data_IF_763767872242
#
_entry.id   IF_763767872242
#
_cell.length_a   1.000
_cell.length_b   1.000
_cell.length_c   1.000
_cell.angle_alpha   90.00
_cell.angle_beta   90.00
_cell.angle_gamma   90.00
#
_symmetry.space_group_name_H-M   'P 1'
#
loop_
_entity.id
_entity.type
_entity.pdbx_description
1 polymer ?
#
# COMPACT_ATOMS: atom_id res chain seq x y z
N UNK A 1 -26.03 -28.20 10.71
CA UNK A 1 -24.61 -26.97 10.52
C UNK A 1 -24.77 -27.54 9.03
N UNK A 2 -25.48 -26.28 8.99
CA UNK A 2 -26.28 -25.94 7.31
C UNK A 2 -24.62 -25.43 6.84
N UNK A 3 -23.76 -26.01 6.00
CA UNK A 3 -22.86 -25.53 4.93
C UNK A 3 -23.82 -24.86 4.24
N UNK A 4 -23.51 -23.68 4.01
CA UNK A 4 -24.19 -23.15 2.69
C UNK A 4 -22.74 -22.97 1.79
N UNK A 5 -23.57 -23.45 0.92
CA UNK A 5 -22.41 -23.43 -0.41
C UNK A 5 -23.03 -22.32 -1.49
N UNK A 6 -22.05 -21.36 -0.69
CA UNK A 6 -22.17 -20.21 -1.73
C UNK A 6 -22.12 -20.47 -3.39
N UNK A 7 -22.62 -20.02 -4.20
CA UNK A 7 -22.66 -20.13 -5.90
C UNK A 7 -21.14 -19.41 -6.19
N UNK A 8 -20.56 -20.00 -7.20
CA UNK A 8 -19.22 -18.72 -7.50
C UNK A 8 -19.71 -17.49 -7.75
N UNK A 9 -20.82 -17.57 -8.19
CA UNK A 9 -21.34 -16.16 -9.23
C UNK A 9 -21.92 -15.04 -7.60
N UNK A 10 -22.13 -15.59 -6.77
CA UNK A 10 -22.28 -15.10 -5.48
C UNK A 10 -21.26 -14.44 -4.85
N UNK A 11 -20.08 -15.35 -4.60
CA UNK A 11 -18.61 -14.79 -4.13
C UNK A 11 -18.29 -13.73 -5.32
N UNK A 12 -18.38 -13.94 -6.83
CA UNK A 12 -17.78 -13.12 -7.55
C UNK A 12 -18.62 -11.28 -7.62
N UNK A 13 -19.96 -11.45 -7.45
CA UNK A 13 -20.72 -10.35 -7.00
C UNK A 13 -20.32 -9.53 -5.59
N UNK A 14 -19.92 -10.17 -4.78
CA UNK A 14 -19.82 -9.50 -3.36
C UNK A 14 -18.23 -9.23 -3.36
N UNK A 15 -17.65 -9.87 -4.38
CA UNK A 15 -16.02 -9.07 -4.78
C UNK A 15 -15.65 -8.07 -5.69
N UNK A 16 -17.04 -8.26 -6.41
CA UNK A 16 -17.05 -6.77 -7.44
C UNK A 16 -17.42 -5.53 -6.46
N UNK A 17 -18.61 -5.79 -5.43
CA UNK A 17 -18.53 -4.71 -5.15
C UNK A 17 -17.86 -4.36 -4.27
N UNK A 18 -17.17 -5.30 -3.22
CA UNK A 18 -16.09 -5.01 -2.87
C UNK A 18 -16.49 -5.13 -0.97
N UNK A 19 -17.28 -6.11 -0.89
CA UNK A 19 -18.41 -6.88 0.13
C UNK A 19 -17.51 -7.45 1.15
N UNK A 20 -16.38 -8.22 0.06
CA UNK A 20 -15.30 -9.59 0.48
C UNK A 20 -13.90 -9.07 -0.05
N UNK A 21 -13.19 -9.56 0.41
CA UNK A 21 -11.72 -9.18 -0.38
C UNK A 21 -10.60 -10.49 0.03
N UNK A 22 -10.32 -10.68 -1.04
CA UNK A 22 -9.10 -11.68 -0.60
C UNK A 22 -8.12 -11.32 -0.21
N UNK A 23 -7.54 -11.34 1.01
CA UNK A 23 -6.67 -11.32 2.48
C UNK A 23 -5.35 -12.35 2.05
N UNK A 24 -4.49 -11.93 2.04
CA UNK A 24 -3.08 -12.43 2.05
C UNK A 24 -3.11 -13.11 3.42
N UNK A 25 -2.84 -12.01 4.31
CA UNK A 25 -2.79 -11.79 5.65
C UNK A 25 -3.41 -10.50 6.16
N UNK A 26 -3.29 -10.55 7.47
CA UNK A 26 -3.52 -9.41 8.31
C UNK A 26 -2.77 -9.17 9.91
N UNK A 27 -2.17 -8.75 10.22
CA UNK A 27 -1.69 -8.46 11.59
C UNK A 27 -0.85 -7.03 12.26
N UNK A 28 -1.04 -7.00 13.94
CA UNK A 28 -0.85 -5.80 13.97
C UNK A 28 0.81 -5.77 14.13
N UNK A 29 1.01 -4.78 14.09
CA UNK A 29 3.02 -3.96 14.15
C UNK A 29 2.99 -3.03 13.75
N UNK A 30 4.11 -2.54 13.88
CA UNK A 30 5.01 -1.23 13.63
C UNK A 30 5.10 -0.37 11.96
N UNK A 31 3.99 0.55 11.65
CA UNK A 31 4.80 1.18 10.59
C UNK A 31 6.49 1.42 10.12
N UNK A 32 6.27 0.53 9.12
CA UNK A 32 8.02 0.59 9.03
C UNK A 32 8.86 1.67 8.23
N UNK A 33 8.02 2.08 7.14
CA UNK A 33 7.99 3.40 6.27
C UNK A 33 7.38 4.64 6.01
N UNK A 34 8.11 5.34 5.70
CA UNK A 34 7.78 6.80 5.14
C UNK A 34 7.35 7.67 6.03
N UNK A 35 5.91 8.19 6.33
CA UNK A 35 5.54 9.29 7.30
C UNK A 35 5.28 8.88 8.64
N UNK A 36 4.53 8.12 8.57
CA UNK A 36 4.07 7.29 9.87
C UNK A 36 5.00 6.44 10.76
N UNK A 37 6.36 6.04 9.92
CA UNK A 37 7.25 5.71 10.54
C UNK A 37 7.13 4.96 12.43
N UNK A 38 7.21 4.08 12.84
CA UNK A 38 7.33 4.04 13.98
C UNK A 38 6.09 3.87 14.90
N UNK A 39 4.85 4.59 14.35
CA UNK A 39 3.29 4.24 15.12
C UNK A 39 3.03 2.88 14.65
N UNK A 40 2.20 2.33 15.68
CA UNK A 40 1.75 1.10 15.67
C UNK A 40 0.56 1.09 14.76
N UNK A 41 0.27 0.08 13.78
CA UNK A 41 -0.72 -0.16 13.43
C UNK A 41 -1.21 -1.54 12.51
N UNK A 42 -2.77 -1.73 12.26
CA UNK A 42 -2.68 -2.78 11.76
C UNK A 42 -2.93 -2.75 10.24
N UNK A 43 -2.18 -3.85 9.92
CA UNK A 43 -1.92 -3.94 8.03
C UNK A 43 -2.88 -4.70 7.93
N UNK A 44 -3.46 -4.69 6.73
CA UNK A 44 -4.44 -5.63 5.89
C UNK A 44 -3.81 -5.73 4.77
N UNK A 45 -3.22 -7.39 4.28
CA UNK A 45 -2.27 -6.83 3.42
C UNK A 45 -3.54 -7.97 2.15
N UNK A 46 -4.32 -7.47 0.94
CA UNK A 46 -5.28 -7.26 0.16
C UNK A 46 -4.60 -8.11 -0.86
N UNK A 47 -4.47 -9.36 -1.31
CA UNK A 47 -4.08 -10.53 -2.45
C UNK A 47 -4.70 -9.57 -4.21
N UNK A 48 -3.94 -10.26 -4.88
CA UNK A 48 -4.16 -9.47 -6.30
C UNK A 48 -3.38 -8.48 -6.57
N UNK A 49 -2.14 -8.46 -7.81
CA UNK A 49 -1.85 -7.69 -7.96
C UNK A 49 -1.68 -7.27 -9.63
N UNK A 50 -1.71 -6.47 -10.58
CA UNK A 50 -1.85 -6.58 -11.91
C UNK A 50 -0.65 -5.71 -12.22
N UNK A 51 0.36 -5.17 -11.42
CA UNK A 51 1.70 -4.37 -11.42
C UNK A 51 2.68 -5.41 -12.21
N UNK A 52 3.09 -6.37 -11.27
CA UNK A 52 4.62 -7.17 -11.62
C UNK A 52 5.38 -6.89 -11.44
N UNK A 53 5.99 -6.55 -10.56
CA UNK A 53 7.10 -5.50 -10.46
C UNK A 53 8.26 -6.48 -9.92
N UNK A 54 9.42 -6.83 -11.44
CA UNK A 54 10.41 -7.63 -10.71
C UNK A 54 10.94 -7.79 -9.21
N UNK A 55 11.14 -7.12 -9.27
CA UNK A 55 12.06 -6.83 -7.51
C UNK A 55 11.09 -6.82 -6.18
N UNK A 56 9.76 -7.42 -6.72
CA UNK A 56 8.79 -7.42 -5.62
C UNK A 56 9.23 -8.28 -4.39
N UNK A 57 8.97 -7.69 -2.94
CA UNK A 57 9.57 -8.75 -1.97
C UNK A 57 8.14 -9.55 -1.46
N UNK A 58 6.99 -9.00 -2.13
CA UNK A 58 5.78 -10.20 -2.11
C UNK A 58 4.82 -10.77 -3.20
N UNK A 59 5.49 -11.32 -3.65
CA UNK A 59 5.13 -11.88 -4.87
C UNK A 59 4.03 -12.82 -5.24
N UNK A 60 3.96 -13.65 -3.70
CA UNK A 60 2.69 -13.95 -3.46
C UNK A 60 1.51 -13.52 -3.11
N UNK A 61 1.79 -12.18 -2.91
CA UNK A 61 0.07 -11.29 -2.67
C UNK A 61 0.17 -11.33 -4.68
N UNK A 62 0.24 -11.91 -5.48
CA UNK A 62 -0.30 -11.24 -7.17
C UNK A 62 -1.14 -12.43 -7.14
N UNK A 63 -1.48 -13.22 -6.85
CA UNK A 63 -2.59 -14.46 -7.19
C UNK A 63 -3.77 -14.28 -6.10
N UNK A 64 -4.92 -13.44 -6.32
CA UNK A 64 -5.84 -13.25 -5.55
C UNK A 64 -6.26 -14.52 -5.35
N UNK A 65 -6.12 -15.55 -5.88
CA UNK A 65 -7.51 -17.47 -5.57
C UNK A 65 -6.40 -18.00 -5.19
N UNK A 66 -4.84 -17.76 -4.51
CA UNK A 66 -4.57 -18.51 -3.39
C UNK A 66 -4.26 -18.09 -2.02
N UNK A 67 -5.86 -17.12 -2.00
CA UNK A 67 -5.74 -16.49 -0.62
C UNK A 67 -6.94 -16.46 -0.14
N UNK A 68 -7.72 -16.69 1.08
CA UNK A 68 -9.06 -16.64 1.75
C UNK A 68 -9.85 -15.22 1.27
N UNK A 69 -10.91 -15.59 1.23
CA UNK A 69 -12.17 -14.61 0.99
C UNK A 69 -12.68 -14.32 2.26
N UNK A 70 -12.59 -13.12 2.82
CA UNK A 70 -12.88 -12.69 3.92
C UNK A 70 -13.77 -11.20 3.67
N UNK A 71 -15.38 -11.43 4.23
CA UNK A 71 -16.05 -10.58 4.14
C UNK A 71 -15.30 -9.14 5.50
N UNK A 72 -15.79 -7.90 4.38
CA UNK A 72 -15.63 -6.67 5.63
C UNK A 72 -15.91 -6.44 6.74
N UNK A 73 -17.17 -7.19 7.36
CA UNK A 73 -17.41 -7.22 8.45
C UNK A 73 -16.14 -8.04 9.62
N UNK A 74 -15.39 -9.33 8.87
CA UNK A 74 -14.68 -10.17 9.34
C UNK A 74 -13.43 -9.23 10.08
N UNK A 75 -13.07 -8.63 8.81
CA UNK A 75 -11.72 -8.03 8.44
C UNK A 75 -12.04 -6.68 9.42
N UNK A 76 -12.72 -5.59 9.40
CA UNK A 76 -13.17 -4.77 10.56
C UNK A 76 -13.15 -5.39 11.96
N UNK A 77 -14.20 -5.97 12.12
CA UNK A 77 -14.02 -6.78 13.49
C UNK A 77 -12.81 -7.02 14.25
N UNK A 78 -11.98 -8.00 13.40
CA UNK A 78 -10.47 -8.20 13.37
C UNK A 78 -9.46 -6.54 14.18
N UNK A 79 -9.25 -5.87 13.31
CA UNK A 79 -8.47 -4.41 13.00
C UNK A 79 -8.92 -3.51 14.48
N UNK A 80 -9.88 -3.60 14.81
CA UNK A 80 -10.89 -2.54 15.94
C UNK A 80 -10.49 -3.40 17.17
N UNK A 81 -10.23 -4.54 16.78
CA UNK A 81 -9.52 -5.09 18.42
C UNK A 81 -7.95 -4.80 18.87
N UNK A 82 -7.19 -4.47 17.45
CA UNK A 82 -5.78 -3.59 17.80
C UNK A 82 -5.75 -2.58 17.67
N UNK A 83 -6.26 -1.84 16.63
CA UNK A 83 -5.61 -0.71 16.37
C UNK A 83 -6.64 0.51 15.96
N UNK A 84 -6.63 2.16 16.60
CA UNK A 84 -7.47 3.05 15.72
C UNK A 84 -6.94 3.40 14.21
N UNK A 85 -5.30 2.78 13.53
CA UNK A 85 -5.10 3.15 12.72
C UNK A 85 -4.98 1.67 12.22
N UNK A 86 -5.44 1.95 10.73
CA UNK A 86 -5.21 0.35 9.61
C UNK A 86 -4.28 1.02 8.51
N UNK A 87 -3.68 0.21 7.93
CA UNK A 87 -2.71 0.62 6.85
C UNK A 87 -3.31 -0.62 5.87
N UNK A 88 -4.15 -0.12 4.79
CA UNK A 88 -4.51 -1.48 3.89
C UNK A 88 -3.53 -0.68 2.66
N UNK A 89 -2.86 -2.23 2.53
CA UNK A 89 -1.57 -2.84 1.77
C UNK A 89 -1.73 -4.00 0.98
N UNK A 90 -0.81 -4.59 0.30
CA UNK A 90 -0.72 -5.71 -0.58
C UNK A 90 0.18 -5.85 -1.83
N UNK A 91 -1.07 -6.76 -2.88
CA UNK A 91 -0.57 -6.66 -4.31
C UNK A 91 -1.03 -5.40 -4.49
N UNK A 92 -1.74 -5.14 -5.06
CA UNK A 92 -2.42 -3.49 -5.89
C UNK A 92 -3.51 -3.60 -4.92
N UNK A 93 -3.95 -2.76 -3.77
CA UNK A 93 -5.46 -2.76 -2.78
C UNK A 93 -6.63 -2.07 -3.89
N UNK A 94 -5.91 -1.31 -4.88
CA UNK A 94 -6.95 -0.11 -5.65
C UNK A 94 -7.45 -1.56 -6.58
N UNK A 95 -7.00 -2.52 -6.80
CA UNK A 95 -8.03 -3.69 -7.79
C UNK A 95 -9.09 -3.92 -7.41
N UNK A 96 -9.35 -3.69 -6.29
CA UNK A 96 -10.68 -3.91 -5.76
C UNK A 96 -11.51 -2.43 -4.89
N UNK A 97 -12.93 -2.22 -5.24
CA UNK A 97 -13.79 -1.68 -4.61
C UNK A 97 -13.06 -1.18 -3.28
N UNK A 98 -12.87 -0.34 -2.61
CA UNK A 98 -12.36 -0.09 -1.26
C UNK A 98 -13.33 0.54 -0.21
N UNK A 99 -14.23 1.00 -1.11
CA UNK A 99 -15.68 1.89 -0.60
C UNK A 99 -15.99 1.19 0.83
N UNK A 100 -16.41 0.08 0.37
CA UNK A 100 -17.58 -1.02 1.94
C UNK A 100 -16.57 -0.65 2.70
N UNK A 101 -15.26 -1.78 2.42
CA UNK A 101 -14.46 -1.48 3.74
C UNK A 101 -14.04 -0.21 4.52
N UNK A 102 -13.66 0.74 3.64
CA UNK A 102 -13.04 1.66 4.61
C UNK A 102 -14.36 2.68 4.94
N UNK A 103 -15.30 2.71 4.37
CA UNK A 103 -16.23 3.19 4.83
C UNK A 103 -16.63 2.49 6.61
N UNK A 104 -16.85 1.52 6.51
CA UNK A 104 -16.63 0.54 7.75
C UNK A 104 -15.99 0.99 8.50
N UNK A 105 -14.53 0.97 8.51
CA UNK A 105 -13.27 1.22 9.46
C UNK A 105 -13.62 2.57 10.28
N UNK A 106 -13.72 3.80 8.93
CA UNK A 106 -14.24 5.22 9.55
C UNK A 106 -15.36 5.33 10.45
N UNK A 107 -16.58 4.26 10.09
CA UNK A 107 -17.57 4.57 11.34
C UNK A 107 -17.19 4.06 12.53
N UNK A 108 -16.24 2.70 12.76
CA UNK A 108 -15.51 2.71 13.88
C UNK A 108 -14.58 3.59 14.02
N UNK A 109 -13.93 4.93 13.80
CA UNK A 109 -13.40 5.77 14.08
C UNK A 109 -11.67 5.73 14.25
N UNK A 110 -11.95 4.56 12.91
CA UNK A 110 -10.58 4.13 12.71
C UNK A 110 -9.52 4.65 11.70
N UNK A 111 -8.32 5.21 11.64
CA UNK A 111 -8.26 6.14 10.49
C UNK A 111 -7.51 5.03 9.58
N UNK A 112 -7.61 5.36 8.33
CA UNK A 112 -7.38 4.28 7.14
C UNK A 112 -6.19 4.76 6.03
N UNK A 113 -5.25 4.35 6.17
CA UNK A 113 -4.14 4.46 5.33
C UNK A 113 -3.74 3.75 3.98
N UNK A 114 -3.55 3.92 2.89
CA UNK A 114 -3.59 3.30 2.07
C UNK A 114 -1.83 3.22 1.52
N UNK A 115 -0.92 2.35 1.25
CA UNK A 115 0.35 2.28 -0.06
C UNK A 115 -0.19 1.42 -1.45
N UNK A 116 0.37 1.69 -2.45
CA UNK A 116 -0.48 1.58 -3.42
C UNK A 116 -0.05 2.11 -4.71
N UNK A 117 0.59 1.78 -6.03
CA UNK A 117 1.09 2.11 -7.01
C UNK A 117 0.08 3.55 -7.53
N UNK A 118 -0.91 3.28 -7.36
CA UNK A 118 -1.75 4.03 -8.37
C UNK A 118 -2.62 3.42 -9.44
N UNK A 119 -2.16 2.56 -9.61
CA UNK A 119 -2.25 1.87 -11.05
C UNK A 119 -3.84 1.93 -11.49
N UNK A 120 -4.77 1.95 -10.21
CA UNK A 120 -6.16 1.65 -10.76
C UNK A 120 -7.23 3.09 -10.12
N UNK A 121 -7.86 3.21 -10.56
CA UNK A 121 -9.16 3.86 -9.94
C UNK A 121 -8.60 3.95 -8.22
N UNK A 122 -8.77 5.62 -7.81
CA UNK A 122 -8.99 5.35 -6.39
C UNK A 122 -10.49 5.45 -6.08
N UNK A 123 -10.12 3.99 -5.31
CA UNK A 123 -11.53 4.16 -4.30
C UNK A 123 -11.66 4.07 -2.80
N UNK A 124 -12.61 3.96 -2.00
CA UNK A 124 -12.35 4.52 -0.76
C UNK A 124 -12.09 5.61 -0.24
N UNK A 125 -12.38 5.62 1.20
CA UNK A 125 -12.01 7.22 1.94
C UNK A 125 -10.33 7.00 3.27
N UNK A 126 -9.46 7.45 2.42
CA UNK A 126 -8.48 7.74 3.25
C UNK A 126 -7.99 8.67 3.93
N UNK A 127 -7.30 8.70 5.16
CA UNK A 127 -6.85 9.58 5.65
C UNK A 127 -5.52 9.72 5.10
N UNK A 128 -4.62 9.19 4.90
CA UNK A 128 -3.03 8.93 4.42
C UNK A 128 -3.23 8.06 3.06
N UNK A 129 -2.30 8.78 1.75
CA UNK A 129 -2.31 7.91 0.49
C UNK A 129 -0.64 7.84 0.36
N UNK A 130 -0.24 6.69 0.78
CA UNK A 130 1.22 6.61 0.40
C UNK A 130 0.89 6.03 -1.59
N UNK A 131 1.23 6.85 -2.41
CA UNK A 131 1.39 6.98 -3.97
C UNK A 131 3.05 5.89 -3.88
N UNK A 132 2.94 4.67 -4.13
CA UNK A 132 4.67 4.64 -4.81
C UNK A 132 4.20 3.85 -6.40
N UNK A 133 4.57 4.59 -6.79
CA UNK A 133 4.27 4.62 -8.54
C UNK A 133 5.51 3.75 -8.94
N UNK A 134 5.15 2.91 -9.91
CA UNK A 134 5.97 1.75 -10.56
C UNK A 134 5.98 1.82 -12.20
N UNK A 135 7.35 1.67 -12.52
CA UNK A 135 7.49 2.03 -14.51
C UNK A 135 6.98 1.28 -14.96
N UNK A 136 6.44 -0.34 -14.63
CA UNK A 136 5.98 -0.91 -15.29
C UNK A 136 4.01 -0.78 -15.76
N UNK A 137 3.49 0.10 -14.50
CA UNK A 137 2.53 0.16 -14.80
C UNK A 137 2.39 1.44 -14.25
N UNK A 138 2.19 3.01 -14.95
CA UNK A 138 1.98 4.26 -14.41
C UNK A 138 0.76 4.60 -13.45
N UNK A 139 0.72 5.30 -12.91
CA UNK A 139 -0.42 5.55 -11.93
C UNK A 139 -1.50 6.37 -12.91
N UNK A 140 -3.14 6.43 -12.38
CA UNK A 140 -3.76 6.97 -13.23
C UNK A 140 -3.59 8.55 -12.80
N UNK A 141 -3.75 9.48 -13.78
CA UNK A 141 -3.50 10.96 -13.33
C UNK A 141 -3.87 11.54 -12.07
N UNK A 142 -5.40 10.59 -11.51
CA UNK A 142 -6.16 11.99 -10.61
C UNK A 142 -5.74 11.36 -8.93
N UNK A 143 -4.74 10.54 -9.14
CA UNK A 143 -3.68 10.43 -7.82
C UNK A 143 -3.36 10.90 -7.58
N UNK A 144 -2.16 11.51 -7.99
CA UNK A 144 -1.08 12.92 -7.83
C UNK A 144 -1.28 14.00 -7.23
N UNK A 145 -2.75 14.28 -7.74
CA UNK A 145 -3.30 15.39 -6.71
C UNK A 145 -3.71 14.68 -5.33
N UNK A 146 -4.17 14.01 -5.00
CA UNK A 146 -4.64 13.63 -3.93
C UNK A 146 -3.61 12.45 -2.46
N UNK A 147 -2.38 12.49 -3.50
CA UNK A 147 -1.36 12.02 -2.86
C UNK A 147 -0.75 12.72 -1.55
N UNK A 148 -0.80 12.44 -0.24
CA UNK A 148 -0.06 12.91 0.80
C UNK A 148 1.33 12.78 0.89
N UNK A 149 1.72 11.13 0.55
CA UNK A 149 3.05 11.00 0.01
C UNK A 149 3.59 10.31 -0.98
N UNK A 150 4.53 10.95 -1.41
CA UNK A 150 5.11 10.25 -2.85
C UNK A 150 6.25 9.45 -2.41
N UNK A 151 6.21 7.47 -2.54
CA UNK A 151 7.30 7.03 -2.35
C UNK A 151 8.05 6.22 -3.38
N UNK A 152 9.05 6.64 -3.73
CA UNK A 152 9.55 6.02 -4.68
C UNK A 152 10.98 5.00 -4.64
N UNK A 153 10.97 3.35 -4.70
CA UNK A 153 11.60 2.78 -4.86
C UNK A 153 13.27 2.78 -5.99
N UNK A 154 14.23 3.17 -5.20
CA UNK A 154 15.50 3.14 -6.00
C UNK A 154 16.24 1.51 -6.07
N UNK A 155 15.99 1.07 -7.19
CA UNK A 155 16.78 0.01 -7.86
C UNK A 155 17.74 0.42 -8.23
N UNK A 156 17.96 1.28 -8.76
CA UNK A 156 19.00 1.56 -9.52
C UNK A 156 19.21 3.20 -9.20
N UNK A 157 20.26 3.68 -10.01
CA UNK A 157 20.80 5.22 -10.23
C UNK A 157 19.43 5.98 -10.83
N UNK A 158 19.26 5.30 -12.28
CA UNK A 158 17.98 5.99 -13.29
C UNK A 158 16.66 6.29 -12.34
N UNK A 159 16.35 5.18 -11.74
CA UNK A 159 15.28 5.71 -10.72
C UNK A 159 15.43 7.17 -10.15
N UNK A 160 16.39 7.82 -9.94
CA UNK A 160 16.27 9.35 -9.53
C UNK A 160 15.64 10.04 -10.42
N UNK A 161 15.78 9.89 -11.79
CA UNK A 161 15.06 10.57 -13.01
C UNK A 161 13.85 10.31 -12.90
N UNK A 162 13.37 8.86 -12.15
CA UNK A 162 12.20 8.99 -12.42
C UNK A 162 11.21 9.35 -11.58
N UNK A 163 12.22 9.65 -10.60
CA UNK A 163 11.17 10.19 -9.01
C UNK A 163 11.38 11.67 -9.35
N UNK A 164 12.15 12.41 -10.06
CA UNK A 164 12.25 13.55 -10.49
C UNK A 164 10.72 13.72 -11.28
N UNK A 165 10.22 13.21 -12.23
CA UNK A 165 9.57 13.08 -12.98
C UNK A 165 7.84 12.69 -12.33
N UNK A 166 8.03 12.05 -11.49
CA UNK A 166 6.82 11.68 -10.62
C UNK A 166 6.23 13.05 -9.55
N UNK A 167 7.55 13.45 -8.94
CA UNK A 167 7.33 14.64 -8.11
C UNK A 167 6.52 15.93 -8.75
N UNK A 168 6.92 16.10 -9.94
CA UNK A 168 6.32 16.86 -10.63
C UNK A 168 5.00 17.30 -10.71
N UNK A 169 4.49 16.17 -10.16
CA UNK A 169 3.04 15.51 -10.65
C UNK A 169 2.02 15.55 -9.26
N UNK A 170 2.71 15.54 -8.59
CA UNK A 170 2.21 15.85 -6.93
C UNK A 170 1.78 17.18 -6.54
N UNK A 171 0.85 17.09 -5.42
CA UNK A 171 0.72 18.37 -5.05
C UNK A 171 2.41 18.88 -4.22
N UNK A 172 2.11 20.36 -4.27
CA UNK A 172 3.29 20.78 -3.45
C UNK A 172 3.52 20.65 -1.73
N UNK A 173 2.43 20.01 -1.40
CA UNK A 173 1.92 19.72 0.07
C UNK A 173 2.65 18.34 0.37
N UNK A 174 2.51 17.62 -0.94
CA UNK A 174 3.06 16.00 -0.43
C UNK A 174 4.67 15.81 -0.35
N UNK A 175 4.52 15.02 0.94
CA UNK A 175 5.68 14.30 0.98
C UNK A 175 6.57 13.32 0.21
N UNK A 176 7.76 13.76 -0.55
CA UNK A 176 8.34 12.97 -1.04
C UNK A 176 9.80 12.09 -0.72
N UNK A 177 9.49 10.76 -0.73
CA UNK A 177 10.55 10.11 0.00
C UNK A 177 10.77 9.17 -1.18
N UNK A 178 12.52 8.83 -1.32
CA UNK A 178 13.41 7.88 -1.95
C UNK A 178 13.69 6.87 -0.86
N UNK A 179 13.53 5.72 -1.16
CA UNK A 179 13.25 4.30 -0.57
C UNK A 179 14.66 3.54 -1.36
N UNK A 180 15.31 2.60 -0.62
CA UNK A 180 16.18 1.70 -2.18
C UNK A 180 15.44 0.71 -1.45
N UNK A 181 15.32 0.15 -2.77
CA UNK A 181 14.89 -1.69 -2.85
C UNK A 181 15.57 -2.12 -1.75
N UNK A 182 15.14 -3.44 -1.27
CA UNK A 182 16.04 -3.91 -0.16
C UNK A 182 17.25 -4.61 -0.56
N UNK A 183 17.20 -5.67 -1.69
CA UNK A 183 18.41 -6.05 -1.98
C UNK A 183 19.17 -4.83 -2.45
N UNK A 184 19.26 -3.88 -2.37
CA UNK A 184 19.91 -3.24 -3.42
C UNK A 184 19.86 -1.99 -2.64
N UNK A 185 19.95 -2.02 -0.64
CA UNK A 185 19.65 -1.04 -0.40
C UNK A 185 21.70 -0.61 0.01
N UNK A 186 22.57 -1.38 0.23
CA UNK A 186 23.68 -1.17 0.53
C UNK A 186 24.31 -0.17 -0.52
N UNK A 187 23.88 -0.55 -1.97
CA UNK A 187 24.51 0.01 -3.24
C UNK A 187 23.63 1.44 -3.07
N UNK A 188 22.32 1.45 -2.73
CA UNK A 188 21.59 2.25 -3.25
C UNK A 188 21.63 3.84 -2.48
N UNK A 189 21.96 3.25 -0.64
CA UNK A 189 22.12 4.63 0.10
C UNK A 189 22.73 5.75 0.00
N UNK A 190 23.99 4.96 -0.37
CA UNK A 190 25.36 6.50 -0.57
C UNK A 190 24.81 7.26 -1.34
N UNK A 191 24.11 6.43 -2.58
CA UNK A 191 23.85 7.76 -3.70
C UNK A 191 22.34 8.39 -3.34
N UNK A 192 21.52 7.66 -2.99
CA UNK A 192 20.23 8.52 -2.03
C UNK A 192 20.76 9.34 -1.08
N UNK A 193 21.71 9.37 0.09
CA UNK A 193 21.94 10.23 0.64
C UNK A 193 23.00 11.49 0.06
N UNK A 194 23.80 11.06 -1.09
CA UNK A 194 24.35 12.56 -1.77
C UNK A 194 23.86 13.01 -2.38
N UNK A 195 22.32 12.47 -2.89
CA UNK A 195 21.18 12.98 -3.68
C UNK A 195 20.43 13.98 -3.01
N UNK A 196 19.67 13.24 -1.82
CA UNK A 196 18.80 14.16 -0.74
C UNK A 196 19.50 15.25 -0.29
N UNK A 197 20.87 15.24 0.12
CA UNK A 197 21.84 16.45 0.57
C UNK A 197 21.52 17.45 -0.40
N UNK A 198 21.94 17.35 -1.66
CA UNK A 198 21.48 18.16 -2.93
C UNK A 198 20.56 18.85 -3.33
N UNK A 199 19.35 17.67 -2.94
CA UNK A 199 17.78 18.01 -3.12
C UNK A 199 16.99 17.78 -1.87
N UNK A 200 16.84 18.82 -1.28
CA UNK A 200 16.57 18.48 0.53
C UNK A 200 14.94 18.85 0.66
N UNK A 201 14.33 19.34 -0.94
CA UNK A 201 12.68 18.62 -0.99
C UNK A 201 12.38 17.11 -0.60
N UNK A 202 13.29 16.08 -1.32
CA UNK A 202 13.43 15.02 -0.42
C UNK A 202 13.92 14.67 0.72
N UNK A 203 13.34 13.13 1.15
CA UNK A 203 13.50 12.51 2.49
C UNK A 203 13.92 11.36 2.18
N UNK A 204 14.58 10.15 2.99
CA UNK A 204 14.87 9.33 2.93
C UNK A 204 13.93 8.36 3.42
N UNK A 205 12.68 7.25 3.41
CA UNK A 205 12.65 6.32 3.50
C UNK A 205 13.46 5.21 3.76
N UNK A 206 13.21 4.49 4.96
CA UNK A 206 14.01 2.75 5.09
C UNK A 206 12.80 2.10 5.49
N UNK A 207 13.29 0.72 5.31
CA UNK A 207 11.85 -0.53 5.78
C UNK A 207 12.58 -0.73 7.09
N UNK A 208 12.38 -0.20 7.92
CA UNK A 208 12.80 -0.40 9.40
C UNK A 208 12.26 -1.14 10.37
N UNK A 209 11.20 -1.72 10.03
CA UNK A 209 10.07 -3.31 10.54
C UNK A 209 11.15 -4.57 10.00
N UNK A 210 12.17 -4.39 8.26
CA UNK A 210 13.12 -5.06 8.27
C UNK A 210 13.95 -4.98 9.01
N UNK A 211 14.61 -4.42 9.88
CA UNK A 211 16.19 -4.37 10.86
C UNK A 211 15.68 -4.83 11.89
N UNK A 212 14.30 -4.34 12.11
CA UNK A 212 13.72 -4.72 13.63
C UNK A 212 13.25 -6.21 13.89
N UNK A 213 13.10 -7.12 12.91
CA UNK A 213 12.59 -8.38 12.29
C UNK A 213 11.35 -8.77 13.04
N UNK A 214 10.18 -7.64 12.50
CA UNK A 214 9.29 -7.72 12.89
C UNK A 214 8.43 -7.47 11.24
N UNK A 215 6.67 -8.07 10.85
CA UNK A 215 5.78 -8.11 10.29
C UNK A 215 5.91 -6.68 9.54
#
# INVERSE_FOLDING_TARGET
IYICFMNHKEIDSKLNQGLQLPIMESFYTIQGEGFYKGSAAFFIRIAGCDVGCHWCDVKESWDSDLHPICSIDQIVENAKKYSNMVVITGGEPLMWNMNPLTRLLKQHNIRVHIETSGSNKLTGYWDWICLSPKKRKNPINEIYSKADELKIIIFNKHDLKYAEEQAKKVSKKCILYLQPEWEKRDEMMPIIVEYVMKNSKWKISLQTHKYQNIP
#
